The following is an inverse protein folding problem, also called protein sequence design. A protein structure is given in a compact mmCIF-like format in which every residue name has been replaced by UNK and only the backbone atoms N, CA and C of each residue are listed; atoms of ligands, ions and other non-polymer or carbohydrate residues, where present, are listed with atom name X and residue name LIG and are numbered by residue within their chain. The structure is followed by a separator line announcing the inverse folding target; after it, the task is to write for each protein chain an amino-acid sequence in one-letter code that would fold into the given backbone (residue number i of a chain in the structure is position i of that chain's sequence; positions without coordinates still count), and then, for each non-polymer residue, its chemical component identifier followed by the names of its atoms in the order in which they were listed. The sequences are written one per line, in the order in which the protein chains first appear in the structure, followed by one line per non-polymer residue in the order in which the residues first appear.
data_IF_596018786877
#
_entry.id   IF_596018786877
#
_cell.length_a   1.000
_cell.length_b   1.000
_cell.length_c   1.000
_cell.angle_alpha   90.00
_cell.angle_beta   90.00
_cell.angle_gamma   90.00
#
_symmetry.space_group_name_H-M   'P 1'
#
loop_
_entity.id
_entity.type
_entity.pdbx_description
1 polymer ?
#
# COMPACT_ATOMS: atom_id res chain seq x y z
N UNK A 1 6.37 -15.92 -42.79
CA UNK A 1 7.48 -14.50 -42.30
C UNK A 1 7.06 -13.68 -41.30
N UNK A 2 6.03 -12.93 -41.61
CA UNK A 2 5.53 -11.69 -40.87
C UNK A 2 5.29 -12.31 -39.20
N UNK A 3 4.59 -13.65 -38.99
CA UNK A 3 4.49 -14.04 -37.87
C UNK A 3 5.60 -14.24 -37.10
N UNK A 4 6.63 -14.20 -37.31
CA UNK A 4 7.64 -14.22 -36.53
C UNK A 4 8.43 -13.47 -35.90
N UNK A 5 8.10 -11.89 -36.30
CA UNK A 5 8.30 -10.63 -35.89
C UNK A 5 7.71 -10.72 -34.12
N UNK A 6 6.47 -11.35 -34.61
CA UNK A 6 5.55 -10.65 -33.37
C UNK A 6 5.87 -11.61 -31.85
N UNK A 7 6.83 -12.77 -31.98
CA UNK A 7 7.30 -13.44 -31.07
C UNK A 7 8.47 -12.52 -30.02
N UNK A 8 8.71 -12.06 -31.44
CA UNK A 8 10.35 -11.53 -30.50
C UNK A 8 9.65 -10.16 -29.86
N UNK A 9 8.54 -9.35 -30.14
CA UNK A 9 7.71 -8.94 -29.27
C UNK A 9 7.03 -9.34 -27.77
N UNK A 10 7.02 -10.66 -27.79
CA UNK A 10 6.47 -11.16 -26.46
C UNK A 10 7.51 -11.31 -25.90
N UNK A 11 8.99 -11.45 -26.14
CA UNK A 11 10.11 -11.54 -25.56
C UNK A 11 10.79 -10.11 -24.64
N UNK A 12 10.33 -9.36 -25.21
CA UNK A 12 10.41 -8.16 -24.42
C UNK A 12 9.46 -7.77 -23.36
N UNK A 13 8.36 -8.42 -23.29
CA UNK A 13 7.86 -8.39 -22.32
C UNK A 13 7.83 -9.36 -21.32
N UNK A 14 8.24 -10.20 -21.69
CA UNK A 14 8.87 -11.26 -20.77
C UNK A 14 10.04 -10.59 -19.94
N UNK A 15 11.03 -9.32 -20.43
CA UNK A 15 12.24 -9.31 -19.75
C UNK A 15 11.61 -8.41 -18.68
N UNK A 16 10.54 -7.40 -18.84
CA UNK A 16 10.51 -6.36 -18.13
C UNK A 16 9.57 -7.24 -17.06
N UNK A 17 9.17 -7.87 -16.53
CA UNK A 17 8.66 -8.72 -15.83
C UNK A 17 10.10 -8.71 -14.66
N UNK A 18 11.01 -9.91 -15.63
CA UNK A 18 12.10 -10.08 -15.11
C UNK A 18 12.99 -9.04 -13.99
N UNK A 19 12.91 -8.35 -14.33
CA UNK A 19 13.59 -6.72 -13.61
C UNK A 19 12.33 -6.82 -12.17
N UNK A 20 11.42 -6.88 -12.27
CA UNK A 20 10.54 -6.34 -11.46
C UNK A 20 10.79 -7.85 -10.27
N UNK A 21 11.17 -8.61 -10.45
CA UNK A 21 11.75 -9.50 -9.26
C UNK A 21 12.55 -9.86 -8.56
N UNK A 22 13.13 -8.50 -9.24
CA UNK A 22 14.65 -8.50 -7.76
C UNK A 22 13.91 -7.56 -6.41
N UNK A 23 12.47 -7.09 -6.56
CA UNK A 23 11.85 -6.03 -5.15
C UNK A 23 11.96 -7.15 -4.49
N UNK A 24 11.88 -6.51 -3.10
CA UNK A 24 11.81 -7.50 -1.73
C UNK A 24 10.34 -7.75 -1.48
N UNK A 25 9.93 -9.07 -1.28
CA UNK A 25 8.82 -9.51 -0.68
C UNK A 25 8.22 -8.94 0.93
N UNK A 26 7.00 -8.38 1.19
CA UNK A 26 6.68 -7.68 2.36
C UNK A 26 6.88 -8.59 3.21
N UNK A 27 7.02 -7.81 4.72
CA UNK A 27 7.13 -9.31 5.61
C UNK A 27 5.84 -9.51 5.93
N UNK A 28 5.11 -8.56 5.74
CA UNK A 28 3.28 -8.97 5.86
C UNK A 28 2.56 -8.41 4.96
N UNK A 29 1.23 -8.98 4.89
CA UNK A 29 0.05 -8.03 3.81
C UNK A 29 -1.47 -8.06 5.27
N UNK A 30 -1.83 -7.24 4.81
CA UNK A 30 -3.29 -7.00 5.65
C UNK A 30 -4.36 -6.31 4.49
N UNK A 31 -5.73 -6.85 4.89
CA UNK A 31 -6.29 -6.32 4.27
C UNK A 31 -7.68 -5.50 5.04
N UNK A 32 -7.69 -4.47 4.95
CA UNK A 32 -9.01 -4.32 5.70
C UNK A 32 -10.27 -3.42 5.27
N UNK A 33 -11.06 -3.76 6.06
CA UNK A 33 -12.57 -3.12 5.49
C UNK A 33 -12.60 -2.03 6.45
N UNK A 34 -13.12 -0.93 6.12
CA UNK A 34 -13.53 0.63 7.21
C UNK A 34 -15.02 0.90 6.59
N UNK A 35 -15.27 1.70 7.40
CA UNK A 35 -16.53 2.25 7.61
C UNK A 35 -16.90 2.69 5.95
N UNK A 36 -17.99 2.75 5.93
CA UNK A 36 -18.70 3.70 4.46
C UNK A 36 -18.21 2.28 3.30
N UNK A 37 -17.69 0.88 3.77
CA UNK A 37 -17.74 0.55 2.69
C UNK A 37 -16.11 0.63 1.98
N UNK A 38 -14.94 1.70 2.68
CA UNK A 38 -14.14 1.46 2.16
C UNK A 38 -13.13 0.70 2.29
N UNK A 39 -12.04 0.62 1.59
CA UNK A 39 -11.08 -0.38 1.86
C UNK A 39 -9.44 -0.34 2.03
N UNK A 40 -8.51 -1.04 2.80
CA UNK A 40 -7.40 -0.84 2.50
C UNK A 40 -6.70 -2.05 2.22
N UNK A 41 -5.58 -1.57 1.07
CA UNK A 41 -4.48 -3.31 1.21
C UNK A 41 -3.76 -2.55 1.64
N UNK A 42 -3.31 -3.22 2.26
CA UNK A 42 -1.55 -3.06 2.54
C UNK A 42 -0.38 -3.86 2.55
N UNK A 43 0.79 -3.92 2.21
CA UNK A 43 1.90 -4.48 2.13
C UNK A 43 3.07 -3.89 2.97
N UNK A 44 3.67 -4.27 4.77
CA UNK A 44 4.06 -4.11 5.30
C UNK A 44 5.76 -4.40 5.15
N UNK A 45 7.01 -3.37 4.99
CA UNK A 45 7.87 -3.64 4.98
C UNK A 45 8.77 -3.44 6.28
N UNK A 46 10.16 -3.41 6.63
CA UNK A 46 11.00 -3.11 7.65
C UNK A 46 10.35 -1.80 8.35
N UNK A 47 10.03 -0.68 7.25
CA UNK A 47 10.06 0.16 8.18
C UNK A 47 9.21 1.30 6.94
N UNK A 48 8.49 0.78 6.42
CA UNK A 48 7.59 1.05 5.22
C UNK A 48 6.54 0.56 5.17
N UNK A 49 5.00 1.44 4.61
CA UNK A 49 3.91 0.08 3.99
C UNK A 49 3.97 0.85 2.95
N UNK A 50 3.47 -0.11 2.17
CA UNK A 50 2.65 0.42 0.64
C UNK A 50 1.47 0.27 0.75
N UNK A 51 0.53 1.06 0.65
CA UNK A 51 -1.05 1.02 0.42
C UNK A 51 -2.03 1.55 -0.48
N UNK A 52 -2.89 0.27 -0.65
CA UNK A 52 -3.76 0.61 -2.24
C UNK A 52 -5.09 1.21 -1.05
N UNK A 53 -6.01 2.60 -1.47
CA UNK A 53 -7.25 2.67 -1.27
C UNK A 53 -7.98 2.69 -1.83
N UNK A 54 -9.39 1.98 -1.40
CA UNK A 54 -10.24 1.80 -1.98
C UNK A 54 -10.67 2.97 -3.26
N UNK A 55 -10.40 3.89 -3.20
CA UNK A 55 -10.45 5.16 -3.83
C UNK A 55 -9.44 5.13 -5.30
N UNK A 56 -8.33 4.89 -5.37
CA UNK A 56 -7.23 4.80 -6.49
C UNK A 56 -6.56 4.71 -6.05
N UNK A 57 -6.48 5.68 -4.94
CA UNK A 57 -4.75 5.87 -4.45
C UNK A 57 -4.02 4.70 -3.93
N UNK A 58 -2.77 5.23 -4.77
CA UNK A 58 -1.98 4.34 -3.88
C UNK A 58 -0.38 4.81 -3.50
N UNK A 59 0.53 4.20 -2.44
CA UNK A 59 1.63 5.01 -2.21
C UNK A 59 2.14 4.48 -1.09
N UNK A 60 3.45 4.79 -1.20
CA UNK A 60 4.60 3.74 -0.18
C UNK A 60 4.98 5.24 1.31
N UNK A 61 4.52 5.04 2.80
CA UNK A 61 4.86 5.45 3.44
C UNK A 61 5.72 4.94 4.55
N UNK A 62 6.21 6.06 5.29
CA UNK A 62 7.74 5.88 6.07
C UNK A 62 6.87 5.53 7.87
N UNK A 63 7.38 4.77 8.07
CA UNK A 63 7.45 4.23 9.84
C UNK A 63 7.52 5.68 10.14
N UNK A 64 6.83 6.20 11.39
CA UNK A 64 6.86 7.60 11.81
C UNK A 64 6.86 7.19 13.67
N UNK A 65 7.51 8.19 14.28
CA UNK A 65 7.18 7.72 15.77
C UNK A 65 6.06 8.47 16.38
N UNK A 66 5.40 6.87 17.32
CA UNK A 66 4.00 6.85 17.81
C UNK A 66 3.92 6.10 18.94
N UNK A 67 3.23 6.71 19.50
CA UNK A 67 2.90 6.26 20.89
C UNK A 67 2.40 4.79 21.53
N UNK A 68 1.73 4.47 20.31
CA UNK A 68 0.64 3.51 20.70
C UNK A 68 0.60 2.54 18.80
N UNK A 69 0.33 1.42 18.67
CA UNK A 69 0.65 1.06 17.51
C UNK A 69 1.87 1.26 16.68
N UNK A 70 1.72 1.46 15.13
CA UNK A 70 2.39 1.50 14.61
C UNK A 70 1.90 2.63 13.42
N UNK A 71 3.03 3.84 13.22
CA UNK A 71 2.44 5.11 12.39
C UNK A 71 3.05 6.00 11.70
N UNK A 72 2.62 5.37 9.44
CA UNK A 72 3.29 5.73 8.78
C UNK A 72 2.55 6.93 8.22
N UNK A 73 3.87 7.69 7.40
CA UNK A 73 3.32 9.08 6.68
C UNK A 73 4.11 9.09 5.41
N UNK A 74 3.21 10.10 4.64
CA UNK A 74 3.77 10.77 3.41
C UNK A 74 4.82 11.38 3.51
N UNK A 75 5.56 11.94 2.63
CA UNK A 75 7.07 12.71 2.71
C UNK A 75 6.34 14.43 3.66
N UNK A 76 5.22 14.64 2.99
CA UNK A 76 5.05 15.75 3.90
C UNK A 76 3.95 16.17 4.20
N UNK A 77 3.63 14.44 5.29
CA UNK A 77 2.65 14.52 6.45
C UNK A 77 1.46 15.07 5.68
N UNK A 78 0.76 14.74 5.07
CA UNK A 78 -0.64 15.22 4.41
C UNK A 78 -1.45 13.66 4.51
N UNK A 79 -0.41 12.70 5.09
CA UNK A 79 -1.50 11.54 4.86
C UNK A 79 -1.18 10.69 6.03
N UNK A 80 -1.59 9.98 7.09
CA UNK A 80 -1.11 9.19 8.12
C UNK A 80 -1.98 7.95 8.34
N UNK A 81 -1.45 6.73 7.95
CA UNK A 81 -1.98 5.47 8.68
C UNK A 81 -1.38 5.00 9.53
N UNK A 82 -2.27 4.51 10.58
CA UNK A 82 -1.94 4.07 11.92
C UNK A 82 -2.51 2.82 11.53
N UNK A 83 -1.99 2.01 12.19
CA UNK A 83 -2.64 0.00 12.38
C UNK A 83 -1.64 0.15 13.57
N UNK A 84 -2.48 -0.97 14.66
CA UNK A 84 -3.06 -1.29 15.78
C UNK A 84 -3.36 -2.63 15.91
N UNK A 85 -2.70 -3.93 16.08
CA UNK A 85 -3.21 -4.90 16.12
C UNK A 85 -3.80 -5.40 14.65
N UNK A 86 -5.14 -5.64 14.28
CA UNK A 86 -5.92 -5.73 13.74
C UNK A 86 -6.86 -4.76 13.32
N UNK A 87 -7.21 -3.60 13.48
CA UNK A 87 -7.23 -2.23 13.41
C UNK A 87 -6.59 -2.07 12.38
N UNK A 88 -7.24 -0.41 12.13
CA UNK A 88 -6.11 0.79 11.46
C UNK A 88 -7.23 1.65 11.19
N UNK A 89 -6.72 2.99 10.76
CA UNK A 89 -7.28 3.92 10.44
C UNK A 89 -6.60 5.22 9.24
N UNK A 90 -6.85 5.85 9.02
CA UNK A 90 -6.35 7.11 8.09
C UNK A 90 -6.69 8.53 8.47
N UNK A 91 -6.11 9.14 8.59
CA UNK A 91 -6.19 10.87 8.72
C UNK A 91 -5.23 11.73 7.70
N UNK A 92 -5.48 12.50 7.24
CA UNK A 92 -5.15 13.41 6.40
C UNK A 92 -5.20 15.13 6.53
N UNK A 93 -4.31 15.79 6.04
CA UNK A 93 -4.08 16.99 6.19
C UNK A 93 -4.13 18.05 7.57
N UNK A 94 -3.71 16.81 8.40
CA UNK A 94 -3.54 17.34 9.96
C UNK A 94 -4.57 17.38 10.66
N UNK A 95 -6.19 16.61 10.02
CA UNK A 95 -7.25 16.69 10.94
C UNK A 95 -7.55 15.52 11.55
N UNK A 96 -8.78 15.54 12.78
CA UNK A 96 -8.21 14.65 13.49
C UNK A 96 -9.57 13.63 12.82
N UNK A 97 -10.15 13.66 12.34
CA UNK A 97 -11.42 13.05 11.50
C UNK A 97 -10.91 12.05 10.50
N UNK A 98 -10.93 10.77 11.05
CA UNK A 98 -9.93 10.28 9.78
C UNK A 98 -11.07 9.83 8.61
N UNK A 99 -10.21 9.83 7.62
CA UNK A 99 -10.97 9.63 6.52
C UNK A 99 -11.20 8.31 5.98
N UNK A 100 -10.98 7.48 6.59
CA UNK A 100 -10.77 5.84 6.30
C UNK A 100 -10.43 5.65 7.87
N UNK A 101 -12.04 5.23 8.36
CA UNK A 101 -12.60 4.66 9.76
C UNK A 101 -12.77 3.60 10.58
N UNK A 102 -12.77 3.07 11.27
CA UNK A 102 -12.98 1.89 12.45
C UNK A 102 -13.13 0.76 10.97
N UNK A 103 -11.31 0.85 10.73
CA UNK A 103 -10.93 -0.06 9.66
C UNK A 103 -10.81 -1.44 10.80
N UNK A 104 -11.07 -2.94 9.75
CA UNK A 104 -10.99 -4.24 10.67
C UNK A 104 -9.95 -5.26 9.44
N UNK A 105 -9.05 -6.00 9.90
CA UNK A 105 -8.51 -6.72 9.11
C UNK A 105 -9.17 -7.85 9.30
N UNK A 106 -9.71 -8.37 8.01
CA UNK A 106 -9.93 -9.52 7.37
C UNK A 106 -9.69 -10.97 7.23
#
# INVERSE_FOLDING_TARGET
MIPVRMFLTAGVLAAAFAATAEAKPPIATAFYTCAEGKQIAAAYFTSTVSIILSDGRAMNLKQAVSGSGTRYTNPDDSLEFWSKGDTAFITENGGDDPTFADCQEK
#
